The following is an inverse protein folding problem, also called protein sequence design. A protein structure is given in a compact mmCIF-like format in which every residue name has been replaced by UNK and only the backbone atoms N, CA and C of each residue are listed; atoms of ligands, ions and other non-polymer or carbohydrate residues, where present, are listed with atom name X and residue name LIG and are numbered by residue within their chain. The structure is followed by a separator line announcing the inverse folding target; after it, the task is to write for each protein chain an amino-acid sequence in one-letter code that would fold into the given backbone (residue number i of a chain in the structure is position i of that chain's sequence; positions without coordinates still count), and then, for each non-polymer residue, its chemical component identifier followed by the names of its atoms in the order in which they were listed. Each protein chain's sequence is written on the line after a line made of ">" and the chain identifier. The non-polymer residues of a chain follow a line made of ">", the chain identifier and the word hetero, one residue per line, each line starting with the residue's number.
data_IF_223673403825
#
_entry.id   IF_223673403825
#
_cell.length_a   1.000
_cell.length_b   1.000
_cell.length_c   1.000
_cell.angle_alpha   90.00
_cell.angle_beta   90.00
_cell.angle_gamma   90.00
#
_symmetry.space_group_name_H-M   'P 1'
#
loop_
_entity.id
_entity.type
_entity.pdbx_description
1 polymer ?
#
# COMPACT_ATOMS: atom_id res chain seq x y z
N UNK A 1 -36.93 -3.56 -0.45
CA UNK A 1 -37.14 -3.67 1.16
C UNK A 1 -36.30 -4.63 1.25
N UNK A 2 -36.44 -6.02 1.01
CA UNK A 2 -35.25 -7.03 1.55
C UNK A 2 -34.11 -6.90 0.85
N UNK A 3 -33.93 -6.43 -0.34
CA UNK A 3 -32.50 -6.25 -1.00
C UNK A 3 -31.93 -5.30 -0.39
N UNK A 4 -32.57 -3.87 -0.34
CA UNK A 4 -31.89 -3.09 0.40
C UNK A 4 -31.56 -3.06 1.58
N UNK A 5 -32.20 -4.16 2.56
CA UNK A 5 -31.73 -4.64 4.03
C UNK A 5 -30.47 -5.81 4.31
N UNK A 6 -30.65 -6.40 2.70
CA UNK A 6 -29.16 -6.99 2.71
C UNK A 6 -27.99 -6.16 2.23
N UNK A 7 -28.24 -5.14 1.33
CA UNK A 7 -27.21 -4.04 0.91
C UNK A 7 -26.63 -2.92 2.06
N UNK A 8 -27.58 -2.76 3.16
CA UNK A 8 -27.40 -1.85 4.34
C UNK A 8 -26.15 -2.62 5.35
N UNK A 9 -26.55 -3.91 5.56
CA UNK A 9 -26.01 -4.67 6.65
C UNK A 9 -24.57 -5.49 5.73
N UNK A 10 -24.17 -5.48 4.43
CA UNK A 10 -23.19 -6.61 4.20
C UNK A 10 -21.42 -5.08 3.24
N UNK A 11 -22.62 -4.03 3.22
CA UNK A 11 -22.09 -2.70 2.69
C UNK A 11 -20.64 -2.21 3.93
N UNK A 12 -21.15 -2.28 5.28
CA UNK A 12 -19.78 -1.65 6.33
C UNK A 12 -18.72 -2.81 6.80
N UNK A 13 -19.49 -4.52 6.37
CA UNK A 13 -18.88 -5.50 6.92
C UNK A 13 -18.04 -5.61 5.07
N UNK A 14 -18.09 -5.35 4.08
CA UNK A 14 -17.54 -5.34 3.05
C UNK A 14 -16.35 -4.15 3.15
N UNK A 15 -16.78 -3.12 3.23
CA UNK A 15 -15.50 -1.83 3.42
C UNK A 15 -14.41 -2.24 4.62
N UNK A 16 -14.89 -2.98 5.77
CA UNK A 16 -14.12 -3.71 7.08
C UNK A 16 -12.85 -4.42 5.97
N UNK A 17 -13.32 -4.97 5.18
CA UNK A 17 -12.83 -6.75 4.85
C UNK A 17 -11.81 -6.01 3.72
N UNK A 18 -12.05 -5.00 2.92
CA UNK A 18 -10.95 -4.29 2.03
C UNK A 18 -9.76 -3.48 2.65
N UNK A 19 -10.75 -3.14 3.57
CA UNK A 19 -9.47 -2.16 4.26
C UNK A 19 -8.59 -2.95 5.20
N UNK A 20 -8.83 -4.69 5.56
CA UNK A 20 -7.75 -5.34 6.10
C UNK A 20 -6.99 -5.91 4.93
N UNK A 21 -7.61 -6.35 3.92
CA UNK A 21 -7.13 -6.93 2.61
C UNK A 21 -5.92 -5.68 2.58
N UNK A 22 -6.25 -4.57 2.46
CA UNK A 22 -5.35 -3.33 2.32
C UNK A 22 -3.95 -3.32 3.67
N UNK A 23 -4.62 -3.72 4.71
CA UNK A 23 -3.67 -3.55 5.90
C UNK A 23 -2.46 -4.64 4.93
N UNK A 24 -2.93 -5.93 4.97
CA UNK A 24 -1.98 -6.76 4.68
C UNK A 24 -1.59 -6.94 3.40
N UNK A 25 -1.79 -6.04 2.13
CA UNK A 25 -0.86 -5.70 1.06
C UNK A 25 0.45 -4.61 1.90
N UNK A 26 0.41 -4.30 2.92
CA UNK A 26 1.59 -3.44 3.80
C UNK A 26 2.80 -4.45 3.83
N UNK A 27 2.19 -5.82 4.74
CA UNK A 27 2.75 -6.34 5.00
C UNK A 27 3.48 -7.86 3.62
N UNK A 28 2.59 -7.66 3.06
CA UNK A 28 2.92 -8.45 1.48
C UNK A 28 4.09 -8.51 1.03
N UNK A 29 3.87 -6.83 0.44
CA UNK A 29 4.63 -6.12 -0.30
C UNK A 29 6.21 -5.72 0.37
N UNK A 30 6.08 -5.31 1.52
CA UNK A 30 7.81 -5.48 2.47
C UNK A 30 8.60 -6.04 2.25
N UNK A 31 7.87 -7.45 2.79
CA UNK A 31 8.26 -9.28 2.55
C UNK A 31 8.85 -8.99 1.30
N UNK A 32 8.27 -9.00 0.09
CA UNK A 32 8.48 -8.88 -0.96
C UNK A 32 9.81 -7.66 -1.45
N UNK A 33 10.09 -6.67 -0.93
CA UNK A 33 10.93 -6.01 -1.29
C UNK A 33 11.87 -6.20 -0.49
N UNK A 34 11.97 -6.32 0.45
CA UNK A 34 13.09 -7.24 1.59
C UNK A 34 13.96 -8.40 0.99
N UNK A 35 13.03 -9.19 0.60
CA UNK A 35 13.28 -10.47 -0.14
C UNK A 35 13.80 -10.09 -1.82
N UNK A 36 13.36 -9.28 -2.45
CA UNK A 36 14.13 -8.56 -3.57
C UNK A 36 15.52 -8.18 -3.36
N UNK A 37 15.69 -7.17 -2.15
CA UNK A 37 17.12 -6.77 -1.77
C UNK A 37 18.12 -7.44 -1.51
N UNK A 38 17.75 -8.67 -0.96
CA UNK A 38 18.51 -9.61 -1.01
C UNK A 38 19.82 -10.31 -2.03
N UNK A 39 18.55 -10.22 -2.91
CA UNK A 39 19.42 -10.45 -5.04
C UNK A 39 20.88 -9.74 -4.59
N UNK A 40 21.85 -9.95 -5.18
CA UNK A 40 23.29 -9.63 -5.17
C UNK A 40 23.01 -8.22 -6.67
N UNK A 41 22.51 -7.19 -6.29
CA UNK A 41 22.97 -5.78 -6.77
C UNK A 41 23.94 -5.65 -6.88
N UNK A 42 24.57 -5.71 -8.37
CA UNK A 42 25.83 -4.93 -8.31
C UNK A 42 25.23 -3.31 -8.97
N UNK A 43 25.76 -2.52 -7.91
CA UNK A 43 25.34 -0.62 -7.79
C UNK A 43 24.51 -0.44 -8.93
N UNK A 44 23.44 0.85 -8.38
CA UNK A 44 23.28 1.15 -9.84
C UNK A 44 24.30 2.07 -10.06
N UNK A 45 23.99 2.03 -11.42
CA UNK A 45 25.01 3.12 -12.30
C UNK A 45 25.21 4.52 -12.68
N UNK A 46 24.24 5.31 -11.82
CA UNK A 46 24.31 6.87 -11.59
C UNK A 46 24.38 7.19 -9.97
N UNK A 47 25.02 5.73 -9.55
CA UNK A 47 25.93 6.25 -7.94
C UNK A 47 24.51 6.67 -6.46
N UNK A 48 23.44 6.05 -7.05
CA UNK A 48 23.31 6.21 -5.75
C UNK A 48 23.45 5.20 -4.35
N UNK A 49 24.62 6.13 -3.77
CA UNK A 49 25.82 5.26 -2.90
C UNK A 49 24.32 4.47 -1.70
N UNK A 50 25.01 3.17 -1.54
CA UNK A 50 23.97 2.08 -0.70
C UNK A 50 23.63 2.72 0.59
N UNK A 51 24.24 3.97 1.05
CA UNK A 51 23.60 4.00 2.75
C UNK A 51 22.24 5.33 2.48
N UNK A 52 22.43 5.71 1.22
CA UNK A 52 21.38 6.67 0.88
C UNK A 52 20.12 5.92 0.64
N UNK A 53 20.03 4.66 -0.29
CA UNK A 53 19.44 3.84 -0.20
C UNK A 53 18.74 3.11 1.18
N UNK A 54 19.32 2.75 2.13
CA UNK A 54 19.20 2.15 3.19
C UNK A 54 18.09 3.34 4.07
N UNK A 55 18.73 4.52 3.98
CA UNK A 55 17.75 5.21 4.92
C UNK A 55 16.24 5.48 3.99
N UNK A 56 16.75 5.48 3.04
CA UNK A 56 15.01 5.60 1.79
C UNK A 56 14.36 4.48 2.26
N UNK A 57 14.48 3.16 2.68
CA UNK A 57 13.66 1.69 2.82
C UNK A 57 13.52 1.99 4.15
N UNK A 58 14.34 2.42 5.14
CA UNK A 58 13.54 2.90 6.49
C UNK A 58 12.40 3.96 6.71
N UNK A 59 12.70 4.76 6.14
CA UNK A 59 11.82 5.91 5.73
C UNK A 59 10.38 5.18 5.17
N UNK A 60 10.45 4.15 4.44
CA UNK A 60 9.16 3.78 3.23
C UNK A 60 8.67 2.98 4.69
N UNK A 61 9.31 2.11 5.25
CA UNK A 61 8.89 1.26 6.21
C UNK A 61 8.27 1.66 7.10
N UNK A 62 8.31 2.87 7.61
CA UNK A 62 7.87 4.01 8.78
C UNK A 62 6.40 4.10 7.99
N UNK A 63 6.48 4.77 6.79
CA UNK A 63 5.01 5.57 5.91
C UNK A 63 4.31 4.01 5.78
N UNK A 64 4.70 2.70 5.59
CA UNK A 64 3.71 1.85 5.47
C UNK A 64 3.63 1.47 6.74
N UNK A 65 3.81 1.30 7.60
CA UNK A 65 3.40 0.85 8.64
C UNK A 65 2.30 1.96 9.51
N UNK A 66 2.77 3.30 9.30
CA UNK A 66 1.87 4.41 9.81
C UNK A 66 0.42 3.92 9.20
N UNK A 67 0.35 4.22 7.80
CA UNK A 67 -0.57 3.99 7.40
C UNK A 67 -1.38 2.47 7.79
N UNK A 68 -0.63 1.45 7.63
CA UNK A 68 -1.06 -0.14 7.92
C UNK A 68 -1.67 0.20 9.51
N UNK A 69 -1.21 0.75 10.67
CA UNK A 69 -2.04 0.94 11.82
C UNK A 69 -2.99 1.98 12.11
N UNK A 70 -2.97 2.92 11.06
CA UNK A 70 -4.78 3.74 10.53
C UNK A 70 -4.81 2.79 10.24
N UNK A 71 -5.01 2.07 9.46
CA UNK A 71 -5.97 1.35 8.58
C UNK A 71 -6.51 -0.18 9.74
N UNK A 72 -5.97 -0.51 10.39
CA UNK A 72 -6.07 -1.45 11.38
C UNK A 72 -6.82 -0.98 13.01
N UNK A 73 -6.79 0.08 12.97
CA UNK A 73 -7.57 1.31 13.80
C UNK A 73 -8.82 1.64 13.35
N UNK A 74 -9.13 1.71 11.84
CA UNK A 74 -10.32 1.94 11.36
C UNK A 74 -10.90 0.87 11.26
N UNK A 75 -10.25 -0.62 11.11
CA UNK A 75 -11.24 -1.35 11.06
C UNK A 75 -11.57 -2.28 12.33
N UNK A 76 -10.90 -1.87 13.41
CA UNK A 76 -11.07 -2.61 15.08
C UNK A 76 -12.15 -1.43 15.42
N UNK A 77 -12.18 -0.04 14.60
CA UNK A 77 -13.31 0.77 15.92
C UNK A 77 -13.59 1.81 14.34
N UNK A 78 -14.80 0.98 13.50
CA UNK A 78 -15.03 1.79 12.07
C UNK A 78 -15.35 3.43 12.20
N UNK A 79 -14.82 3.73 11.78
CA UNK A 79 -14.86 5.53 11.69
C UNK A 79 -14.59 5.80 10.21
N UNK A 80 -15.23 6.80 9.71
CA UNK A 80 -14.62 7.00 8.29
C UNK A 80 -13.57 7.87 7.79
N UNK A 81 -13.62 8.97 8.90
CA UNK A 81 -12.43 9.59 8.75
C UNK A 81 -10.38 8.99 8.75
N UNK A 82 -11.05 7.86 9.96
CA UNK A 82 -9.62 7.05 9.77
C UNK A 82 -9.67 6.17 8.59
N UNK A 83 -10.69 5.64 8.17
CA UNK A 83 -10.66 5.09 6.96
C UNK A 83 -10.53 5.60 5.49
N UNK A 84 -10.82 7.08 5.33
CA UNK A 84 -10.38 7.83 4.02
C UNK A 84 -8.91 7.96 4.69
N UNK A 85 -8.34 8.44 5.76
CA UNK A 85 -7.10 8.98 5.76
C UNK A 85 -6.27 7.67 5.45
N UNK A 86 -6.39 6.86 6.02
CA UNK A 86 -5.53 5.18 6.19
C UNK A 86 -5.43 5.18 4.63
N UNK A 87 -6.81 5.26 3.70
CA UNK A 87 -6.97 4.49 2.62
C UNK A 87 -5.61 5.30 1.74
N UNK A 88 -6.13 6.75 2.00
CA UNK A 88 -5.71 7.74 1.57
C UNK A 88 -4.11 7.34 1.19
N UNK A 89 -3.30 7.66 2.67
CA UNK A 89 -2.03 7.63 2.66
C UNK A 89 -1.28 6.79 2.39
N UNK A 90 -2.15 4.97 1.90
CA UNK A 90 -1.84 4.37 1.54
C UNK A 90 -1.63 4.12 0.32
N UNK A 91 -2.72 5.00 -0.74
CA UNK A 91 -2.80 5.47 -1.64
C UNK A 91 -1.44 6.05 -2.42
N UNK A 92 -1.04 7.38 -1.58
CA UNK A 92 -0.12 8.15 -1.52
C UNK A 92 1.60 6.99 -1.83
N UNK A 93 1.42 6.07 -0.40
CA UNK A 93 2.50 5.42 -0.31
C UNK A 93 2.77 4.40 -1.01
N UNK A 94 1.61 3.54 -1.72
CA UNK A 94 2.11 2.71 -2.67
C UNK A 94 2.69 3.40 -3.99
N UNK A 95 1.76 4.32 -4.56
CA UNK A 95 1.81 5.03 -5.96
C UNK A 95 3.59 5.56 -5.90
N UNK A 96 3.74 6.34 -4.60
CA UNK A 96 5.63 7.05 -5.18
C UNK A 96 5.89 5.58 -4.91
N UNK A 97 6.56 5.03 -3.99
CA UNK A 97 7.04 3.70 -3.29
C UNK A 97 6.96 3.31 -4.40
N UNK A 98 5.87 2.65 -4.91
CA UNK A 98 5.95 1.68 -6.72
C UNK A 98 6.74 2.35 -7.85
N UNK A 99 6.83 4.00 -7.63
CA UNK A 99 6.91 4.50 -8.67
C UNK A 99 8.43 4.33 -8.45
N UNK A 100 9.04 5.12 -7.69
CA UNK A 100 10.59 5.13 -7.16
C UNK A 100 11.57 3.79 -7.60
N UNK A 101 10.55 2.36 -6.65
CA UNK A 101 11.07 1.29 -7.08
C UNK A 101 11.12 0.39 -8.34
N UNK A 102 10.40 1.18 -9.68
CA UNK A 102 10.18 0.79 -10.47
C UNK A 102 11.19 1.53 -11.13
N UNK A 103 12.12 2.74 -10.92
CA UNK A 103 12.96 3.70 -11.62
C UNK A 103 14.16 3.06 -11.36
N UNK A 104 14.27 2.17 -9.70
CA UNK A 104 15.65 2.01 -9.40
C UNK A 104 15.66 0.55 -10.31
N UNK A 105 15.00 -0.51 -10.29
CA UNK A 105 14.69 -2.00 -10.89
C UNK A 105 15.22 -1.72 -12.26
N UNK A 106 14.84 -0.41 -13.13
CA UNK A 106 15.20 -0.50 -14.55
C UNK A 106 16.91 0.16 -14.60
N UNK A 107 17.10 1.15 -13.72
CA UNK A 107 18.51 1.48 -13.36
C UNK A 107 19.53 0.08 -12.94
N UNK A 108 19.41 -0.60 -12.30
CA UNK A 108 20.22 -1.81 -11.79
C UNK A 108 21.12 -2.60 -12.91
N UNK A 109 21.81 -2.95 -12.83
CA UNK A 109 22.56 -3.62 -13.82
C UNK A 109 23.55 -5.26 -13.27
N UNK A 110 22.58 -6.49 -12.97
CA UNK A 110 21.62 -6.63 -13.54
C UNK A 110 20.06 -6.46 -13.15
N UNK A 111 19.21 -6.31 -14.19
CA UNK A 111 17.58 -5.52 -13.89
C UNK A 111 17.57 -6.24 -12.28
N UNK A 112 17.00 -5.36 -11.64
CA UNK A 112 16.11 -6.15 -10.63
C UNK A 112 14.90 -6.65 -10.94
N UNK A 113 13.91 -7.41 -9.82
CA UNK A 113 12.69 -7.60 -10.00
C UNK A 113 11.66 -6.36 -10.52
N UNK A 114 11.14 -6.51 -11.26
CA UNK A 114 9.89 -5.65 -11.81
C UNK A 114 8.70 -5.79 -11.15
N UNK A 115 8.58 -7.40 -10.55
CA UNK A 115 7.26 -7.61 -9.69
C UNK A 115 6.87 -6.82 -8.31
N UNK A 116 7.32 -6.41 -7.23
CA UNK A 116 7.20 -5.19 -6.30
C UNK A 116 6.60 -4.35 -6.80
N UNK A 117 7.05 -3.71 -7.70
CA UNK A 117 6.88 -2.25 -8.41
C UNK A 117 5.94 -2.23 -9.06
N UNK A 118 5.59 -3.68 -10.43
CA UNK A 118 4.25 -3.29 -11.08
C UNK A 118 2.96 -3.82 -9.72
N UNK A 119 3.25 -4.87 -9.01
CA UNK A 119 1.90 -5.01 -7.78
C UNK A 119 1.78 -3.61 -7.30
N UNK A 120 2.35 -2.91 -6.83
CA UNK A 120 2.45 -2.07 -6.07
C UNK A 120 1.60 -0.97 -7.02
N UNK A 121 1.81 -0.31 -8.63
CA UNK A 121 0.93 0.46 -9.65
C UNK A 121 -0.06 -0.10 -9.38
N UNK A 122 -0.07 -1.70 -10.01
CA UNK A 122 -1.21 -2.08 -11.10
C UNK A 122 -2.34 -2.58 -9.72
N UNK A 123 -2.26 -2.68 -8.51
CA UNK A 123 -2.78 -3.81 -7.27
C UNK A 123 -2.88 -3.04 -6.40
N UNK A 124 -1.94 -2.59 -6.01
CA UNK A 124 -1.97 -2.34 -4.50
C UNK A 124 -2.25 -0.71 -4.55
N UNK A 125 -1.75 0.36 -5.44
CA UNK A 125 -2.33 1.90 -5.73
C UNK A 125 -3.80 1.80 -5.82
N UNK A 126 -4.51 0.63 -6.67
CA UNK A 126 -6.00 1.19 -7.38
C UNK A 126 -7.17 0.38 -5.97
N UNK A 127 -6.75 -0.59 -5.31
CA UNK A 127 -7.20 -1.29 -4.22
C UNK A 127 -7.19 0.21 -2.73
N UNK A 128 -6.36 0.76 -2.77
CA UNK A 128 -6.25 1.98 -1.86
C UNK A 128 -7.25 2.92 -2.19
N UNK A 129 -7.29 3.57 -3.57
CA UNK A 129 -8.56 4.61 -4.00
C UNK A 129 -9.23 3.75 -3.85
N UNK A 130 -9.72 2.64 -4.02
CA UNK A 130 -11.11 1.93 -4.08
C UNK A 130 -11.46 1.72 -2.75
N UNK A 131 -10.69 1.60 -1.74
CA UNK A 131 -10.65 1.82 -0.24
C UNK A 131 -11.11 2.87 0.29
N UNK A 132 -10.44 4.03 -0.18
CA UNK A 132 -10.84 5.74 0.20
C UNK A 132 -12.32 5.99 0.09
N UNK A 133 -12.58 5.27 -1.42
CA UNK A 133 -13.61 6.04 -2.04
C UNK A 133 -15.01 4.86 -1.33
N UNK A 134 -14.80 3.91 -1.17
CA UNK A 134 -16.05 3.04 -0.03
C UNK A 134 -15.77 3.49 1.64
N UNK A 135 -14.84 4.15 1.62
CA UNK A 135 -15.12 4.86 3.44
C UNK A 135 -16.06 6.37 3.04
N UNK A 136 -15.62 6.85 1.88
CA UNK A 136 -15.82 8.29 1.76
C UNK A 136 -17.68 7.99 1.38
N UNK A 137 -18.32 7.34 0.50
CA UNK A 137 -19.85 6.73 0.67
C UNK A 137 -20.00 6.08 1.45
N UNK A 138 -19.26 5.63 2.93
CA UNK A 138 -20.27 5.27 4.06
C UNK A 138 -20.96 6.07 5.08
N UNK A 139 -20.39 7.48 4.87
CA UNK A 139 -21.11 8.44 5.33
C UNK A 139 -22.14 9.40 4.76
N UNK A 140 -21.93 8.49 3.21
CA UNK A 140 -23.28 9.58 2.41
C UNK A 140 -24.68 9.21 3.04
N UNK A 141 -24.99 8.12 3.54
CA UNK A 141 -25.91 7.03 4.03
C UNK A 141 -26.59 7.35 5.65
#
# INVERSE_FOLDING_TARGET
>A
MLADLHRILHRPRLVVRITVLLAWTHVLMLALHLAGRTTPAILPVHGLVQPVAIVDDWWWIGVHGAAMVVLVGAAIRPSHLWGIVGASMSTAAWGVWSALDLAWSMDTRPPASLVAPMLGLLVCTPLAVLTAAAWSEHDTD
#
